data_IF_700975505401
#
_entry.id   IF_700975505401
#
_cell.length_a   1.000
_cell.length_b   1.000
_cell.length_c   1.000
_cell.angle_alpha   90.00
_cell.angle_beta   90.00
_cell.angle_gamma   90.00
#
_symmetry.space_group_name_H-M   'P 1'
#
loop_
_entity.id
_entity.type
_entity.pdbx_description
1 polymer ?
#
# COMPACT_ATOMS: atom_id res chain seq x y z
N UNK A 1 -12.12 4.02 12.62
CA UNK A 1 -12.48 4.42 13.99
C UNK A 1 -11.44 5.32 14.60
N UNK A 2 -11.48 6.39 15.12
CA UNK A 2 -10.75 7.05 15.98
C UNK A 2 -10.83 6.66 17.69
N UNK A 3 -9.27 5.96 18.42
CA UNK A 3 -9.71 6.37 19.39
C UNK A 3 -8.90 7.15 20.11
N UNK A 4 -9.58 7.67 21.19
CA UNK A 4 -8.70 8.42 22.53
C UNK A 4 -8.29 7.87 23.05
N UNK A 5 -6.99 7.57 23.48
CA UNK A 5 -6.30 6.25 24.68
C UNK A 5 -6.38 7.51 26.29
N UNK A 6 -7.11 8.84 26.34
CA UNK A 6 -7.29 9.54 27.42
C UNK A 6 -8.95 9.40 27.62
N UNK A 7 -9.93 9.40 26.60
CA UNK A 7 -11.20 8.47 27.16
C UNK A 7 -11.36 7.15 26.47
N UNK A 8 -12.37 6.62 27.10
CA UNK A 8 -13.08 5.08 26.72
C UNK A 8 -14.30 5.12 25.70
N UNK A 9 -13.73 6.10 24.60
CA UNK A 9 -14.49 6.25 23.56
C UNK A 9 -14.13 6.34 22.29
N UNK A 10 -14.76 5.58 21.31
CA UNK A 10 -14.39 5.46 19.96
C UNK A 10 -15.00 6.13 18.74
N UNK A 11 -14.73 7.34 18.03
CA UNK A 11 -15.59 7.79 17.26
C UNK A 11 -15.15 7.12 15.69
N UNK A 12 -16.27 7.03 15.30
CA UNK A 12 -16.50 6.90 13.75
C UNK A 12 -16.04 8.12 12.89
N UNK A 13 -14.59 7.86 12.09
CA UNK A 13 -14.41 8.84 11.38
C UNK A 13 -15.67 9.41 9.88
N UNK A 14 -15.53 7.86 9.14
CA UNK A 14 -15.50 7.62 7.70
C UNK A 14 -16.26 6.13 7.37
N UNK A 15 -17.12 6.14 6.38
CA UNK A 15 -17.36 5.11 5.72
C UNK A 15 -17.14 5.08 4.88
N UNK A 16 -15.99 4.43 4.14
CA UNK A 16 -16.66 4.20 2.66
C UNK A 16 -17.24 3.76 1.92
N UNK A 17 -17.88 4.11 1.07
CA UNK A 17 -18.44 3.17 -0.07
C UNK A 17 -18.40 2.93 -1.67
N UNK A 18 -18.43 2.02 -2.19
CA UNK A 18 -17.71 1.84 -3.44
C UNK A 18 -18.96 2.97 -4.50
N UNK A 19 -17.96 3.55 -5.59
CA UNK A 19 -18.20 4.52 -6.65
C UNK A 19 -19.27 3.89 -7.50
N UNK A 20 -19.30 2.42 -7.66
CA UNK A 20 -19.99 1.68 -8.71
C UNK A 20 -21.58 1.18 -8.24
N UNK A 21 -22.34 2.27 -7.36
CA UNK A 21 -23.74 1.79 -7.53
C UNK A 21 -24.36 2.57 -9.01
N UNK A 22 -25.27 1.78 -9.35
CA UNK A 22 -26.61 1.88 -10.00
C UNK A 22 -27.31 2.34 -9.62
N UNK A 23 -27.90 3.89 -10.18
CA UNK A 23 -29.39 4.14 -9.87
C UNK A 23 -30.08 3.93 -8.66
N UNK A 24 -30.34 2.71 -8.96
CA UNK A 24 -31.34 2.11 -8.18
C UNK A 24 -30.87 1.12 -7.18
N UNK A 25 -29.46 0.90 -7.09
CA UNK A 25 -29.08 0.67 -5.49
C UNK A 25 -28.05 1.43 -4.67
N UNK A 26 -28.16 1.54 -3.22
CA UNK A 26 -27.31 2.22 -2.45
C UNK A 26 -25.93 1.45 -2.71
N UNK A 27 -24.99 2.59 -2.93
CA UNK A 27 -23.70 2.43 -2.90
C UNK A 27 -22.87 1.29 -2.14
N UNK A 28 -22.11 0.12 -2.13
CA UNK A 28 -21.91 -0.91 -1.11
C UNK A 28 -20.77 0.14 -0.10
N UNK A 29 -21.18 -0.78 0.83
CA UNK A 29 -19.68 -0.44 1.95
C UNK A 29 -18.07 -1.18 1.55
N UNK A 30 -17.27 -0.52 1.34
CA UNK A 30 -15.82 -1.49 1.21
C UNK A 30 -15.52 -1.72 2.50
N UNK A 31 -15.24 -2.83 2.78
CA UNK A 31 -14.18 -3.77 3.66
C UNK A 31 -12.51 -2.91 3.73
N UNK A 32 -12.41 -2.34 4.66
CA UNK A 32 -10.90 -1.95 5.06
C UNK A 32 -10.01 -2.70 4.78
N UNK A 33 -8.70 -2.79 4.90
CA UNK A 33 -7.74 -3.73 4.66
C UNK A 33 -6.46 -3.48 5.60
N UNK A 34 -6.29 -2.41 4.88
CA UNK A 34 -5.16 -1.54 5.32
C UNK A 34 -5.93 0.44 5.64
N UNK A 35 -4.61 0.54 6.85
CA UNK A 35 -4.51 2.43 6.94
C UNK A 35 -3.04 2.36 7.06
N UNK A 36 -2.80 3.66 6.42
CA UNK A 36 -1.58 4.25 6.91
C UNK A 36 -1.32 5.71 7.03
N UNK A 37 -1.06 6.60 7.68
CA UNK A 37 -0.34 7.89 7.66
C UNK A 37 0.68 8.03 6.99
N UNK A 38 0.59 9.61 6.41
CA UNK A 38 1.52 10.03 5.73
C UNK A 38 2.33 10.81 7.10
N UNK A 39 3.62 10.28 7.29
CA UNK A 39 4.26 10.76 8.16
C UNK A 39 4.72 12.16 8.29
N UNK A 40 5.42 12.59 7.22
CA UNK A 40 5.10 14.40 6.55
C UNK A 40 4.15 14.79 6.84
N UNK A 41 3.02 14.72 6.72
CA UNK A 41 1.67 15.40 6.29
C UNK A 41 0.61 15.01 7.25
N UNK A 42 0.79 14.81 8.89
CA UNK A 42 -0.01 13.89 9.74
C UNK A 42 -1.51 13.90 9.57
N UNK A 43 -1.88 14.41 9.18
CA UNK A 43 -3.51 14.55 8.79
C UNK A 43 -4.06 14.36 7.75
N UNK A 44 -2.82 13.54 6.85
CA UNK A 44 -3.03 13.13 5.86
C UNK A 44 -2.87 11.44 6.00
N UNK A 45 -4.43 10.81 5.27
CA UNK A 45 -3.87 9.20 5.59
C UNK A 45 -5.08 8.70 4.69
N UNK A 46 -4.18 7.09 4.09
CA UNK A 46 -4.56 6.36 3.03
C UNK A 46 -5.63 5.45 3.78
N UNK A 47 -6.14 4.89 2.91
CA UNK A 47 -7.25 3.46 3.02
C UNK A 47 -7.20 2.91 1.86
N UNK A 48 -7.28 1.25 1.82
CA UNK A 48 -7.49 0.56 0.69
C UNK A 48 -8.24 -0.87 1.47
N UNK A 49 -8.74 -1.25 0.48
CA UNK A 49 -9.51 -2.76 1.07
C UNK A 49 -10.15 -2.94 -0.21
N UNK A 50 -11.70 -3.20 -0.07
CA UNK A 50 -12.20 -4.84 -0.82
C UNK A 50 -12.47 -4.00 -2.17
N UNK A 51 -12.11 -3.15 -2.67
CA UNK A 51 -11.92 -2.52 -4.10
C UNK A 51 -10.99 -1.81 -4.58
N UNK A 52 -10.39 -1.98 -5.46
CA UNK A 52 -9.19 -1.32 -6.74
C UNK A 52 -8.78 0.25 -5.93
N UNK A 53 -9.51 1.21 -5.20
CA UNK A 53 -8.94 2.62 -5.25
C UNK A 53 -8.25 2.49 -3.80
N UNK A 54 -6.98 3.04 -3.60
CA UNK A 54 -6.40 3.66 -2.52
C UNK A 54 -6.98 5.03 -2.34
N UNK A 55 -7.47 5.44 -1.15
CA UNK A 55 -8.30 6.41 -0.95
C UNK A 55 -7.59 7.16 -0.04
N UNK A 56 -7.01 8.71 -0.14
CA UNK A 56 -6.32 9.64 0.71
C UNK A 56 -7.75 10.51 1.08
N UNK A 57 -7.52 10.60 2.87
CA UNK A 57 -8.30 11.87 3.54
C UNK A 57 -7.51 12.62 4.40
N UNK A 58 -8.14 13.64 4.49
CA UNK A 58 -7.57 14.45 5.25
C UNK A 58 -8.49 14.71 6.88
N UNK A 59 -7.80 13.97 7.94
CA UNK A 59 -8.98 13.65 9.32
C UNK A 59 -9.23 15.29 9.50
N UNK A 60 -8.62 16.24 9.57
CA UNK A 60 -9.76 17.43 10.04
C UNK A 60 -10.76 17.34 9.14
N UNK A 61 -11.24 17.20 8.21
CA UNK A 61 -12.52 17.42 7.19
C UNK A 61 -13.43 16.36 7.41
N UNK A 62 -12.63 15.10 8.52
CA UNK A 62 -14.01 13.56 8.69
C UNK A 62 -14.23 14.17 9.85
N UNK A 63 -15.72 14.40 9.90
CA UNK A 63 -16.74 14.97 10.72
C UNK A 63 -17.67 14.09 10.54
N UNK A 64 -18.11 12.73 11.36
CA UNK A 64 -19.06 12.09 11.33
C UNK A 64 -20.57 12.55 11.61
N UNK A 65 -20.54 13.89 12.06
CA UNK A 65 -22.21 14.21 12.46
C UNK A 65 -22.13 15.52 11.11
N UNK A 66 -21.14 15.73 10.08
CA UNK A 66 -21.56 16.93 9.20
C UNK A 66 -22.20 15.50 8.00
N UNK A 67 -22.40 16.65 7.07
CA UNK A 67 -23.31 16.54 5.51
C UNK A 67 -22.08 15.57 5.21
N UNK A 68 -23.07 14.84 3.96
CA UNK A 68 -22.58 13.74 3.07
C UNK A 68 -21.16 13.99 2.58
N UNK A 69 -20.91 15.80 2.44
CA UNK A 69 -19.50 16.01 1.51
C UNK A 69 -18.13 15.37 2.35
N UNK A 70 -18.49 15.84 3.77
CA UNK A 70 -17.52 15.28 4.46
C UNK A 70 -16.73 13.54 4.55
N UNK A 71 -17.62 12.61 3.52
CA UNK A 71 -16.53 11.48 3.34
C UNK A 71 -15.88 11.25 1.57
N UNK A 72 -15.89 12.73 1.42
CA UNK A 72 -14.61 12.74 -0.10
C UNK A 72 -13.43 12.55 0.23
N UNK A 73 -12.78 11.54 -0.49
CA UNK A 73 -11.47 11.75 -0.47
C UNK A 73 -10.65 12.65 -0.80
N UNK A 74 -9.45 13.35 -0.74
CA UNK A 74 -8.92 14.35 -0.92
C UNK A 74 -8.21 13.98 -2.44
N UNK A 75 -7.59 12.58 -2.60
CA UNK A 75 -6.99 11.87 -3.45
C UNK A 75 -7.41 10.35 -3.62
N UNK A 76 -7.81 10.06 -4.67
CA UNK A 76 -7.74 8.61 -5.05
C UNK A 76 -6.59 7.49 -5.90
N UNK A 77 -6.43 6.98 -6.26
CA UNK A 77 -5.63 6.00 -6.56
C UNK A 77 -5.24 4.77 -7.41
N UNK A 78 -5.48 4.62 -8.33
CA UNK A 78 -5.92 2.98 -9.04
C UNK A 78 -4.96 3.18 -10.35
N UNK A 79 -4.36 2.38 -10.51
CA UNK A 79 -3.39 1.88 -12.14
C UNK A 79 -4.59 1.65 -13.15
N UNK A 80 -4.64 2.28 -14.01
CA UNK A 80 -5.44 2.65 -14.93
C UNK A 80 -6.06 1.01 -15.31
N UNK A 81 -5.07 -0.13 -15.80
CA UNK A 81 -5.56 -1.61 -16.06
C UNK A 81 -6.26 -2.20 -15.01
N UNK A 82 -6.76 -1.89 -14.02
CA UNK A 82 -7.39 -2.03 -12.86
C UNK A 82 -8.66 -1.83 -12.49
N UNK A 83 -9.05 -0.25 -13.04
CA UNK A 83 -10.14 0.61 -12.87
C UNK A 83 -11.37 -0.69 -13.46
N UNK A 84 -12.03 -0.73 -12.41
CA UNK A 84 -13.83 -1.64 -13.30
C UNK A 84 -13.16 -2.99 -13.07
N UNK A 85 -12.02 -3.67 -12.71
CA UNK A 85 -11.98 -5.02 -12.29
C UNK A 85 -13.00 -5.23 -10.77
N UNK A 86 -13.23 -6.70 -10.95
CA UNK A 86 -14.43 -6.59 -9.92
C UNK A 86 -13.90 -7.46 -8.71
N UNK A 87 -12.65 -8.22 -9.03
CA UNK A 87 -12.28 -9.30 -8.02
C UNK A 87 -10.75 -8.72 -7.72
N UNK A 88 -10.09 -7.29 -7.43
CA UNK A 88 -8.96 -7.32 -7.12
C UNK A 88 -9.30 -6.30 -6.43
N UNK A 89 -8.76 -6.29 -4.81
CA UNK A 89 -8.83 -5.43 -4.03
C UNK A 89 -7.31 -5.27 -3.00
N UNK A 90 -6.91 -4.09 -2.91
CA UNK A 90 -6.02 -3.78 -2.08
C UNK A 90 -5.56 -4.35 -0.26
N UNK A 91 -4.80 -4.99 -0.22
CA UNK A 91 -4.09 -6.03 0.72
C UNK A 91 -3.10 -5.03 1.91
N UNK A 92 -2.48 -3.95 1.05
CA UNK A 92 -1.07 -3.24 1.73
C UNK A 92 -1.11 -1.73 1.58
N UNK A 93 -0.38 -1.35 1.92
CA UNK A 93 -0.22 0.42 1.91
C UNK A 93 0.65 1.29 3.16
N UNK A 94 1.57 1.71 2.00
CA UNK A 94 2.39 2.31 2.80
C UNK A 94 2.90 3.51 2.91
N UNK A 95 3.23 4.71 3.54
CA UNK A 95 4.35 5.73 2.85
C UNK A 95 5.37 5.89 2.96
N UNK A 96 6.20 6.48 2.12
CA UNK A 96 7.60 6.92 2.33
C UNK A 96 7.42 7.94 3.01
N UNK A 97 9.18 8.17 2.95
CA UNK A 97 9.30 9.78 3.73
C UNK A 97 9.24 10.53 3.12
N UNK A 98 9.00 10.71 1.55
CA UNK A 98 8.67 11.35 0.37
C UNK A 98 7.22 11.90 0.13
N UNK A 99 6.59 11.11 1.19
CA UNK A 99 4.83 11.22 0.99
C UNK A 99 4.82 10.91 -0.31
N UNK A 100 5.02 9.53 -1.05
CA UNK A 100 4.70 8.45 -1.96
C UNK A 100 3.85 7.16 -1.35
N UNK A 101 2.89 7.07 -2.01
CA UNK A 101 1.72 6.09 -1.94
C UNK A 101 2.40 4.59 -2.19
N UNK A 102 2.61 3.81 -1.97
CA UNK A 102 2.74 2.07 -2.06
C UNK A 102 1.67 1.57 -1.73
N UNK A 103 1.12 0.68 -2.73
CA UNK A 103 -0.10 -0.11 -3.05
C UNK A 103 0.21 -1.46 -3.65
N UNK A 104 -0.28 -1.87 -2.88
CA UNK A 104 -0.53 -3.99 -2.94
C UNK A 104 -2.09 -3.98 -3.07
N UNK A 105 -1.44 -5.12 -4.21
CA UNK A 105 -3.17 -5.76 -5.01
C UNK A 105 -3.43 -7.30 -4.48
N UNK A 106 -4.04 -7.96 -4.65
CA UNK A 106 -4.35 -8.93 -4.58
C UNK A 106 -4.07 -9.42 -5.75
N UNK A 107 -3.78 -10.25 -6.23
CA UNK A 107 -3.25 -11.53 -7.91
C UNK A 107 -2.70 -10.35 -8.86
N UNK A 108 -2.54 -9.43 -8.58
CA UNK A 108 -1.77 -8.27 -9.37
C UNK A 108 0.05 -7.90 -8.52
N UNK A 109 0.44 -6.61 -8.85
CA UNK A 109 1.84 -6.47 -8.48
C UNK A 109 1.21 -4.91 -7.55
N UNK A 110 2.53 -4.59 -7.02
CA UNK A 110 2.76 -3.24 -6.20
C UNK A 110 3.21 -2.11 -6.89
N UNK A 111 2.36 -1.23 -6.86
CA UNK A 111 2.66 0.04 -7.07
C UNK A 111 2.59 1.19 -6.42
N UNK A 112 3.40 2.17 -7.07
CA UNK A 112 4.17 3.33 -6.42
C UNK A 112 3.77 4.70 -6.89
N UNK A 113 2.67 5.19 -6.21
CA UNK A 113 2.22 6.24 -6.83
C UNK A 113 2.76 7.40 -6.22
N UNK A 114 3.44 8.72 -6.77
CA UNK A 114 4.00 9.68 -6.28
C UNK A 114 3.33 10.95 -5.97
N UNK A 115 2.88 11.82 -5.26
CA UNK A 115 2.68 13.00 -5.07
C UNK A 115 2.65 13.81 -6.31
N UNK A 116 1.46 14.14 -6.73
CA UNK A 116 1.42 15.36 -7.55
C UNK A 116 1.46 16.40 -6.94
N UNK A 117 2.32 17.52 -7.80
CA UNK A 117 2.92 18.74 -6.89
C UNK A 117 1.70 19.62 -7.25
N UNK A 118 0.51 19.20 -8.01
CA UNK A 118 -0.66 19.99 -7.87
C UNK A 118 -1.64 19.94 -6.47
N UNK A 119 -1.18 19.57 -5.44
CA UNK A 119 -1.61 19.70 -3.90
C UNK A 119 -1.63 21.14 -3.68
N UNK A 120 -0.70 21.69 -3.77
CA UNK A 120 -0.97 23.01 -3.50
C UNK A 120 -1.84 24.02 -3.62
N UNK A 121 -2.53 23.68 -4.83
CA UNK A 121 -3.20 24.86 -5.54
C UNK A 121 -4.70 24.52 -6.02
N UNK A 122 -5.35 25.52 -4.94
CA UNK A 122 -6.76 25.48 -5.17
C UNK A 122 -7.39 25.36 -6.36
N UNK A 123 -8.55 24.33 -6.61
CA UNK A 123 -9.31 24.36 -7.76
C UNK A 123 -9.62 24.99 -8.44
N UNK A 124 -9.15 25.55 -9.38
CA UNK A 124 -10.00 26.55 -10.17
C UNK A 124 -10.29 25.66 -11.46
N UNK A 125 -12.07 26.19 -11.45
CA UNK A 125 -12.62 25.48 -12.14
C UNK A 125 -12.07 24.71 -13.74
N UNK A 126 -12.69 23.85 -14.28
CA UNK A 126 -12.93 23.65 -15.51
C UNK A 126 -12.26 23.71 -16.42
N UNK A 127 -10.82 22.97 -16.78
CA UNK A 127 -9.89 22.70 -17.79
C UNK A 127 -9.76 20.94 -18.38
N UNK A 128 -10.18 20.30 -19.35
CA UNK A 128 -10.05 19.31 -20.10
C UNK A 128 -8.50 19.02 -19.85
N UNK A 129 -8.15 17.90 -19.11
CA UNK A 129 -6.53 17.99 -18.88
C UNK A 129 -5.93 16.95 -20.20
N UNK A 130 -5.11 17.29 -20.98
CA UNK A 130 -4.77 16.92 -21.71
C UNK A 130 -3.95 15.37 -21.15
N UNK A 131 -4.18 14.12 -22.09
CA UNK A 131 -3.84 13.20 -21.69
C UNK A 131 -2.10 12.53 -21.39
N UNK A 132 -1.12 13.88 -21.55
CA UNK A 132 -0.08 13.85 -21.32
C UNK A 132 0.91 13.31 -20.17
N UNK A 133 -0.39 13.75 -18.97
CA UNK A 133 0.47 14.00 -18.01
C UNK A 133 0.37 12.32 -17.04
N UNK A 134 0.57 11.12 -17.61
CA UNK A 134 1.03 9.82 -17.42
C UNK A 134 2.04 9.43 -16.41
N UNK A 135 1.98 9.91 -15.23
CA UNK A 135 2.79 9.70 -14.02
C UNK A 135 3.25 8.12 -14.27
N UNK A 136 4.59 8.26 -14.87
CA UNK A 136 5.21 6.90 -14.68
C UNK A 136 4.90 5.96 -13.29
N UNK A 137 3.86 5.27 -13.02
CA UNK A 137 3.73 4.13 -11.38
C UNK A 137 4.95 3.24 -11.71
N UNK A 138 5.57 3.44 -11.12
CA UNK A 138 6.47 2.47 -10.42
C UNK A 138 6.16 0.90 -10.20
N UNK A 139 6.71 0.12 -11.09
CA UNK A 139 6.09 -1.16 -10.67
C UNK A 139 6.75 -2.35 -10.22
N UNK A 140 6.71 -3.05 -8.85
CA UNK A 140 7.20 -4.11 -8.27
C UNK A 140 6.39 -5.31 -8.73
N UNK A 141 7.28 -6.58 -9.50
CA UNK A 141 6.51 -7.52 -9.35
C UNK A 141 7.48 -8.96 -8.77
N UNK A 142 6.99 -10.00 -9.59
CA UNK A 142 7.60 -11.43 -8.94
C UNK A 142 6.94 -11.81 -7.61
N UNK A 143 6.38 -11.42 -6.75
CA UNK A 143 5.62 -11.60 -5.81
C UNK A 143 4.46 -12.16 -6.01
N UNK A 144 3.97 -13.29 -4.99
CA UNK A 144 2.29 -13.92 -4.70
C UNK A 144 1.74 -13.47 -4.01
N UNK A 145 0.36 -12.77 -4.15
CA UNK A 145 -0.41 -11.94 -3.42
C UNK A 145 -1.68 -12.62 -3.87
N UNK A 146 -2.07 -13.88 -3.20
CA UNK A 146 -3.65 -14.34 -3.36
C UNK A 146 -4.10 -14.83 -3.14
N UNK A 147 -3.03 -15.63 -1.66
CA UNK A 147 -3.92 -16.22 -0.33
C UNK A 147 -4.25 -15.42 0.61
N UNK A 148 -3.84 -14.55 1.14
CA UNK A 148 -3.74 -14.27 2.02
C UNK A 148 -3.14 -12.29 1.95
N UNK A 149 -4.35 -11.52 3.16
CA UNK A 149 -3.85 -10.23 3.13
C UNK A 149 -2.03 -9.88 3.43
N UNK A 150 -1.57 -8.96 2.41
CA UNK A 150 -0.10 -8.80 2.83
C UNK A 150 -0.25 -7.51 3.00
N UNK A 151 0.89 -6.70 3.87
CA UNK A 151 1.57 -5.80 4.07
C UNK A 151 2.78 -5.63 2.95
N UNK A 152 2.55 -4.16 3.16
CA UNK A 152 4.19 -4.07 2.32
C UNK A 152 4.87 -2.48 3.03
N UNK A 153 5.93 -2.51 2.57
CA UNK A 153 6.97 -1.79 3.77
C UNK A 153 7.58 -0.76 2.69
N UNK A 154 8.57 0.52 3.16
CA UNK A 154 9.55 0.79 2.70
C UNK A 154 11.30 0.18 3.69
N UNK A 155 12.21 0.26 2.93
CA UNK A 155 13.22 -0.06 4.37
C UNK A 155 14.28 0.77 3.70
N UNK A 156 15.45 1.45 4.49
CA UNK A 156 16.50 2.35 4.09
C UNK A 156 16.52 3.45 5.30
N UNK A 157 17.53 4.06 5.31
CA UNK A 157 17.21 5.64 5.92
C UNK A 157 16.50 6.36 5.04
N UNK A 158 16.56 5.88 3.71
CA UNK A 158 15.82 7.38 2.93
C UNK A 158 14.92 6.33 2.11
N UNK A 159 13.92 5.40 2.58
CA UNK A 159 13.30 4.41 1.65
C UNK A 159 13.97 3.62 0.09
N UNK A 160 15.22 3.49 -0.07
CA UNK A 160 15.95 2.87 -0.68
C UNK A 160 15.07 1.84 -1.13
N UNK A 161 14.65 1.22 -0.71
CA UNK A 161 14.25 -0.37 -0.92
C UNK A 161 12.82 -0.15 -1.01
N UNK A 162 11.96 -0.89 -1.68
CA UNK A 162 10.51 -1.70 -1.13
C UNK A 162 10.56 -3.38 -0.62
N UNK A 163 10.00 -3.40 0.02
CA UNK A 163 9.62 -4.78 0.94
C UNK A 163 8.42 -5.49 0.39
N UNK A 164 7.93 -6.29 -0.04
CA UNK A 164 7.24 -6.95 0.42
C UNK A 164 7.31 -9.22 0.93
N UNK A 165 6.08 -9.89 1.40
CA UNK A 165 6.14 -10.71 1.50
C UNK A 165 5.43 -11.54 0.49
N UNK A 166 5.19 -13.27 0.35
CA UNK A 166 4.37 -13.54 -0.68
C UNK A 166 4.20 -15.20 -0.12
N UNK A 167 3.15 -15.30 -1.18
CA UNK A 167 1.91 -16.85 -0.73
C UNK A 167 3.36 -17.97 -0.78
N UNK A 168 4.46 -17.87 -1.18
CA UNK A 168 5.77 -18.51 -1.74
C UNK A 168 6.32 -19.01 -0.03
N UNK A 169 6.18 -18.15 0.65
CA UNK A 169 7.55 -18.12 2.22
C UNK A 169 8.25 -17.08 1.92
N UNK A 170 8.42 -16.21 1.16
CA UNK A 170 9.66 -16.06 0.38
C UNK A 170 9.57 -14.04 1.09
N UNK A 171 10.42 -13.21 1.33
CA UNK A 171 10.52 -11.86 1.44
C UNK A 171 11.12 -11.13 0.02
N UNK A 172 10.42 -10.51 -0.49
CA UNK A 172 11.15 -9.81 -1.71
C UNK A 172 11.56 -8.40 -1.57
N UNK A 173 12.57 -7.86 -1.45
CA UNK A 173 13.30 -6.98 -2.03
C UNK A 173 13.64 -5.96 -3.07
N UNK A 174 12.76 -5.19 -3.55
CA UNK A 174 13.56 -4.45 -4.56
C UNK A 174 14.05 -2.78 -4.44
N UNK A 175 15.04 -2.73 -5.05
CA UNK A 175 15.47 -1.44 -4.87
C UNK A 175 14.44 0.06 -5.47
N UNK A 176 13.79 0.77 -4.56
CA UNK A 176 12.83 1.50 -5.46
C UNK A 176 12.87 2.10 -6.51
N UNK A 177 13.71 2.85 -6.97
CA UNK A 177 13.94 3.63 -8.33
C UNK A 177 14.49 3.01 -9.47
N UNK A 178 14.47 1.92 -9.38
CA UNK A 178 14.58 0.72 -10.57
C UNK A 178 13.63 -0.25 -10.80
N UNK A 179 13.42 -0.08 -10.18
CA UNK A 179 12.10 -1.25 -9.36
C UNK A 179 12.35 -3.18 -9.61
N UNK A 180 13.89 -2.73 -9.34
CA UNK A 180 14.82 -3.91 -9.30
C UNK A 180 14.69 -5.33 -8.19
N UNK A 181 14.52 -6.14 -8.10
CA UNK A 181 14.75 -7.18 -6.97
C UNK A 181 16.30 -7.13 -7.01
N UNK A 182 16.50 -6.86 -5.77
CA UNK A 182 18.20 -7.41 -5.42
C UNK A 182 18.11 -8.37 -4.51
N UNK A 183 16.79 -8.29 -3.46
CA UNK A 183 16.88 -9.62 -2.48
C UNK A 183 16.04 -10.28 -2.50
N UNK A 184 16.11 -11.86 -2.78
CA UNK A 184 14.86 -12.79 -2.54
C UNK A 184 15.61 -13.58 -1.29
N UNK A 185 15.04 -13.77 -0.11
CA UNK A 185 15.55 -13.93 1.44
C UNK A 185 13.90 -15.51 1.59
N UNK A 186 14.57 -16.45 2.47
CA UNK A 186 13.07 -17.39 3.08
C UNK A 186 12.80 -17.09 3.89
N UNK A 187 11.45 -16.45 4.02
CA UNK A 187 10.60 -15.72 5.17
C UNK A 187 10.56 -17.14 6.73
N UNK A 188 9.23 -17.83 5.73
CA UNK A 188 8.80 -18.76 5.87
C UNK A 188 8.59 -20.00 5.74
N UNK A 189 8.03 -21.19 5.65
CA UNK A 189 7.82 -21.90 4.70
C UNK A 189 6.29 -22.22 3.96
N UNK A 190 5.56 -21.48 4.64
CA UNK A 190 4.25 -21.07 3.82
C UNK A 190 3.88 -19.53 3.16
N UNK A 191 3.30 -18.49 3.88
CA UNK A 191 3.30 -17.27 3.89
C UNK A 191 3.90 -16.23 4.83
N UNK A 192 4.81 -15.08 3.95
CA UNK A 192 4.90 -14.48 4.84
C UNK A 192 4.04 -13.21 4.72
N UNK A 193 3.52 -12.93 5.33
CA UNK A 193 2.27 -11.46 5.76
C UNK A 193 2.38 -10.46 6.16
N UNK A 194 3.70 -10.42 6.89
CA UNK A 194 3.58 -8.65 7.19
C UNK A 194 5.20 -8.80 7.15
N UNK A 195 5.52 -7.55 7.29
CA UNK A 195 7.12 -7.47 7.84
C UNK A 195 6.96 -5.75 7.97
N UNK A 196 8.15 -5.46 8.70
CA UNK A 196 7.92 -4.24 9.55
C UNK A 196 9.48 -3.57 9.59
N UNK A 197 10.05 -2.25 9.22
CA UNK A 197 11.35 -2.33 9.37
C UNK A 197 11.75 -1.49 10.56
N UNK A 198 12.84 -1.39 11.07
CA UNK A 198 13.07 -0.92 12.14
C UNK A 198 13.32 0.50 11.57
N UNK A 199 12.76 1.77 12.58
CA UNK A 199 12.87 3.27 12.21
C UNK A 199 14.56 3.72 12.03
N UNK A 200 14.97 3.23 12.58
CA UNK A 200 16.63 4.05 12.49
C UNK A 200 17.89 2.88 12.27
N UNK A 201 17.83 1.33 12.73
CA UNK A 201 18.80 0.32 12.27
C UNK A 201 18.46 -0.80 11.26
N UNK A 202 19.24 -1.38 10.71
CA UNK A 202 19.15 -2.25 9.51
C UNK A 202 18.31 -3.36 9.67
N UNK A 203 17.58 -3.26 11.23
CA UNK A 203 16.93 -4.30 11.18
C UNK A 203 15.13 -4.67 10.69
N UNK A 204 14.43 -5.50 10.22
CA UNK A 204 13.37 -6.07 9.52
C UNK A 204 13.14 -7.65 10.53
N UNK A 205 11.82 -7.06 11.06
CA UNK A 205 10.94 -8.19 11.29
C UNK A 205 10.10 -8.69 10.60
N UNK A 206 9.42 -9.97 10.50
CA UNK A 206 9.03 -10.58 9.44
C UNK A 206 7.56 -11.61 10.17
N UNK A 207 6.15 -11.71 10.06
CA UNK A 207 5.42 -12.95 10.49
C UNK A 207 4.48 -13.40 9.22
N UNK A 208 3.98 -14.47 9.23
CA UNK A 208 3.33 -15.14 8.73
C UNK A 208 2.27 -15.65 9.21
N UNK A 209 1.93 -16.82 8.66
CA UNK A 209 0.75 -18.04 9.65
C UNK A 209 1.42 -19.12 10.30
N UNK A 210 3.30 -18.84 10.40
CA UNK A 210 3.75 -19.53 11.35
C UNK A 210 3.84 -19.34 12.88
N UNK A 211 3.95 -19.63 13.80
CA UNK A 211 3.43 -19.05 15.37
C UNK A 211 5.10 -18.29 15.88
N UNK A 212 5.64 -17.71 14.95
CA UNK A 212 6.80 -16.79 15.06
C UNK A 212 7.25 -15.51 14.85
N UNK A 213 8.01 -14.71 14.99
CA UNK A 213 8.15 -13.71 14.48
C UNK A 213 9.76 -13.99 14.35
N UNK A 214 10.07 -13.88 13.01
CA UNK A 214 11.73 -13.06 12.92
C UNK A 214 12.21 -11.84 12.85
N UNK A 215 13.73 -12.30 12.85
CA UNK A 215 14.20 -10.46 13.22
C UNK A 215 15.29 -10.99 12.08
N UNK A 216 15.35 -10.21 11.22
CA UNK A 216 16.72 -10.08 10.48
C UNK A 216 17.65 -9.21 10.84
N UNK A 217 19.11 -9.10 10.43
CA UNK A 217 20.16 -8.00 10.73
C UNK A 217 21.23 -8.31 9.97
N UNK A 218 21.65 -7.29 9.31
CA UNK A 218 22.74 -7.71 8.44
C UNK A 218 24.10 -7.86 9.47
N UNK A 219 24.60 -9.19 9.03
CA UNK A 219 25.80 -9.76 9.63
C UNK A 219 27.01 -9.89 8.82
N UNK A 220 26.52 -10.05 7.27
CA UNK A 220 27.60 -9.88 6.76
C UNK A 220 28.19 -8.89 6.09
N UNK A 221 29.37 -9.01 5.75
CA UNK A 221 30.10 -7.70 4.90
C UNK A 221 29.65 -7.96 3.25
N UNK A 222 29.55 -8.94 2.68
CA UNK A 222 29.24 -8.93 1.37
C UNK A 222 27.79 -9.46 1.06
N UNK A 223 26.83 -8.18 0.16
CA UNK A 223 26.12 -8.87 -0.66
C UNK A 223 25.89 -10.54 -1.44
N UNK A 224 25.56 -11.18 -0.89
CA UNK A 224 25.39 -12.86 -1.49
C UNK A 224 24.07 -12.10 -2.90
N UNK A 225 24.53 -13.19 -3.87
CA UNK A 225 24.01 -12.85 -5.24
C UNK A 225 22.20 -13.45 -4.81
N UNK A 226 21.72 -13.11 -6.10
CA UNK A 226 20.00 -13.45 -5.97
C UNK A 226 20.16 -15.18 -6.24
N UNK A 227 19.15 -16.60 -5.69
CA UNK A 227 19.38 -17.71 -5.29
C UNK A 227 19.37 -17.72 -7.03
N UNK A 228 20.18 -19.18 -7.39
CA UNK A 228 20.19 -19.17 -8.92
C UNK A 228 18.56 -20.08 -9.05
N UNK A 229 18.07 -19.96 -8.45
CA UNK A 229 16.83 -20.34 -8.69
C UNK A 229 15.25 -19.35 -8.96
N UNK A 230 15.80 -17.85 -8.26
CA UNK A 230 15.19 -17.22 -8.40
C UNK A 230 13.83 -17.06 -9.79
N UNK A 231 14.03 -17.57 -10.74
CA UNK A 231 12.89 -17.86 -11.98
C UNK A 231 12.27 -18.27 -11.76
N UNK A 232 12.32 -19.90 -10.71
CA UNK A 232 11.50 -20.24 -10.44
C UNK A 232 10.49 -19.31 -9.32
N UNK A 233 11.01 -19.33 -8.56
CA UNK A 233 10.03 -18.11 -7.25
C UNK A 233 9.31 -17.52 -8.22
N UNK A 234 9.45 -16.45 -8.77
CA UNK A 234 8.77 -15.48 -9.56
C UNK A 234 7.48 -15.61 -10.31
N UNK A 235 6.34 -14.90 -9.72
CA UNK A 235 5.30 -14.58 -10.29
C UNK A 235 5.52 -14.15 -11.21
N UNK A 236 4.85 -14.58 -12.56
CA UNK A 236 4.70 -13.85 -13.78
C UNK A 236 2.87 -14.04 -13.92
N UNK A 237 2.48 -12.70 -14.10
CA UNK A 237 0.73 -12.39 -14.73
C UNK A 237 1.33 -13.09 -15.71
N UNK A 238 0.30 -14.07 -16.42
CA UNK A 238 -0.08 -14.38 -17.24
C UNK A 238 -1.50 -13.80 -17.99
#
# INVERSE_FOLDING_TARGET
MQFDLRSNSATKLLCCSSTKGNKKQPPGKIGLNSIVIDSRIPYYFAVGGSDEYARVYDIRKCHWAASKDSDQPVNTFCPNHLTGSKNVHITGLAYSKSSELLVSYNDDLIYLFEKNSSFDSLPSSAACEDPKNLQETRVYSGHRNAKTVKGVNFFGPNDEYVLSGSDCGHIFIWRKKEAKLVRLMVGDRHVVNQLEAHPHIPFLATCGIEKNVKIWAPLGSDTPPLPSNVKEVLYVLS
#
